data_IF_268774223728
#
_entry.id   IF_268774223728
#
_cell.length_a   1.000
_cell.length_b   1.000
_cell.length_c   1.000
_cell.angle_alpha   90.00
_cell.angle_beta   90.00
_cell.angle_gamma   90.00
#
_symmetry.space_group_name_H-M   'P 1'
#
loop_
_entity.id
_entity.type
_entity.pdbx_description
1 polymer ?
#
# COMPACT_ATOMS: atom_id res chain seq x y z
N UNK A 1 -12.90 -1.86 -19.34
CA UNK A 1 -12.93 -1.45 -17.87
C UNK A 1 -12.65 -2.44 -17.31
N UNK A 2 -11.07 -2.55 -16.78
CA UNK A 2 -10.92 -3.95 -16.18
C UNK A 2 -11.17 -3.77 -14.58
N UNK A 3 -11.62 -4.99 -14.13
CA UNK A 3 -12.79 -4.96 -12.40
C UNK A 3 -11.80 -5.82 -11.66
N UNK A 4 -10.71 -5.55 -10.95
CA UNK A 4 -10.27 -6.26 -10.22
C UNK A 4 -11.20 -7.03 -9.46
N UNK A 5 -11.26 -8.39 -9.48
CA UNK A 5 -12.01 -9.39 -9.10
C UNK A 5 -11.41 -10.19 -7.64
N UNK A 6 -10.97 -9.36 -6.09
CA UNK A 6 -11.27 -9.60 -4.89
C UNK A 6 -12.13 -8.94 -3.97
N UNK A 7 -12.24 -9.67 -3.37
CA UNK A 7 -13.26 -9.55 -1.85
C UNK A 7 -12.33 -8.53 -1.08
N UNK A 8 -13.34 -7.59 -0.34
CA UNK A 8 -12.34 -6.74 0.42
C UNK A 8 -12.02 -7.50 1.53
N UNK A 9 -12.16 -9.12 2.26
CA UNK A 9 -11.58 -9.92 3.24
C UNK A 9 -10.20 -10.23 2.37
N UNK A 10 -10.06 -10.23 1.42
CA UNK A 10 -9.24 -10.96 0.75
C UNK A 10 -7.99 -10.01 0.67
N UNK A 11 -8.76 -8.89 0.29
CA UNK A 11 -7.28 -7.76 0.06
C UNK A 11 -7.02 -7.14 1.45
N UNK A 12 -7.33 -7.72 2.94
CA UNK A 12 -7.74 -6.89 4.25
C UNK A 12 -6.48 -8.14 4.57
N UNK A 13 -6.64 -9.63 4.27
CA UNK A 13 -5.65 -10.45 4.73
C UNK A 13 -4.42 -10.25 4.02
N UNK A 14 -4.39 -10.33 2.51
CA UNK A 14 -3.33 -9.56 1.59
C UNK A 14 -2.47 -8.54 2.71
N UNK A 15 -2.87 -7.63 2.75
CA UNK A 15 -2.47 -6.29 3.14
C UNK A 15 -1.97 -6.45 4.43
N UNK A 16 -2.47 -6.90 5.22
CA UNK A 16 -2.22 -7.65 6.36
C UNK A 16 -0.59 -8.33 6.50
N UNK A 17 -0.63 -9.25 5.78
CA UNK A 17 0.62 -9.95 5.59
C UNK A 17 2.01 -9.51 5.04
N UNK A 18 1.55 -8.14 3.96
CA UNK A 18 2.70 -7.60 3.85
C UNK A 18 2.69 -6.89 4.60
N UNK A 19 2.07 -6.49 5.45
CA UNK A 19 2.36 -5.50 6.93
C UNK A 19 3.21 -5.83 7.67
N UNK A 20 2.99 -7.55 7.85
CA UNK A 20 3.71 -8.33 9.09
C UNK A 20 4.83 -8.26 7.94
N UNK A 21 5.75 -8.66 7.42
CA UNK A 21 6.98 -8.48 6.02
C UNK A 21 7.72 -7.11 6.38
N UNK A 22 6.86 -6.24 6.07
CA UNK A 22 7.36 -4.66 6.28
C UNK A 22 7.62 -4.66 7.76
N UNK A 23 7.17 -4.88 9.12
CA UNK A 23 7.52 -4.82 10.23
C UNK A 23 8.40 -6.00 10.29
N UNK A 24 8.77 -7.03 10.36
CA UNK A 24 9.84 -7.71 10.12
C UNK A 24 11.17 -7.10 9.57
N UNK A 25 10.59 -6.48 8.29
CA UNK A 25 12.12 -5.77 7.94
C UNK A 25 12.86 -4.64 8.66
N UNK A 26 11.78 -3.54 9.48
CA UNK A 26 11.87 -2.44 10.07
C UNK A 26 12.70 -2.79 11.26
N UNK A 27 12.10 -4.31 11.43
CA UNK A 27 12.65 -4.56 13.32
C UNK A 27 14.32 -4.83 12.77
N UNK A 28 14.29 -5.76 11.90
CA UNK A 28 15.55 -5.96 11.42
C UNK A 28 16.88 -4.81 11.25
N UNK A 29 16.31 -3.86 10.68
CA UNK A 29 16.81 -2.43 10.33
C UNK A 29 17.01 -1.90 11.70
N UNK A 30 16.48 -1.64 12.82
CA UNK A 30 16.44 -1.21 13.86
C UNK A 30 15.90 -0.04 13.95
N UNK A 31 14.85 -0.22 13.14
CA UNK A 31 14.08 1.23 12.80
C UNK A 31 12.53 1.02 13.92
N UNK A 32 12.50 -0.27 14.33
CA UNK A 32 10.88 -0.12 15.29
C UNK A 32 12.03 -1.27 16.06
N UNK A 33 11.47 -1.31 17.60
CA UNK A 33 11.85 -2.08 18.38
C UNK A 33 12.04 -3.62 18.39
N UNK A 34 12.65 -4.78 18.81
CA UNK A 34 12.46 -5.99 18.35
C UNK A 34 11.02 -6.40 18.71
N UNK A 35 10.71 -6.20 19.81
CA UNK A 35 9.92 -6.38 20.75
C UNK A 35 8.23 -6.16 20.65
N UNK A 36 8.58 -4.83 19.41
CA UNK A 36 7.38 -4.27 19.42
C UNK A 36 6.44 -5.13 18.67
N UNK A 37 4.95 -5.02 18.89
CA UNK A 37 3.98 -5.85 17.73
C UNK A 37 3.15 -4.33 17.43
N UNK A 38 2.24 -4.62 16.27
CA UNK A 38 1.19 -3.74 16.16
C UNK A 38 0.61 -2.77 16.82
N UNK A 39 0.12 -3.47 18.15
CA UNK A 39 -0.62 -2.58 19.04
C UNK A 39 0.59 -1.78 19.99
N UNK A 40 1.45 -2.08 20.15
CA UNK A 40 2.62 -0.88 20.66
C UNK A 40 2.48 0.29 19.48
N UNK A 41 2.21 0.13 18.29
CA UNK A 41 3.07 1.15 17.50
C UNK A 41 2.50 2.70 17.59
N UNK A 42 2.55 3.74 17.26
CA UNK A 42 1.79 4.34 17.50
C UNK A 42 0.73 4.68 15.77
N UNK A 43 -0.03 5.41 15.45
CA UNK A 43 -0.85 5.19 14.32
C UNK A 43 -0.53 5.97 13.20
N UNK A 44 0.74 6.73 13.58
CA UNK A 44 1.71 7.58 12.73
C UNK A 44 2.90 6.50 11.70
N UNK A 45 3.77 5.45 12.91
CA UNK A 45 4.07 4.19 12.07
C UNK A 45 2.90 3.43 11.68
N UNK A 46 2.12 3.01 12.09
CA UNK A 46 0.88 2.14 11.56
C UNK A 46 1.00 2.46 10.27
N UNK A 47 0.60 3.57 9.97
CA UNK A 47 -0.09 3.74 8.99
C UNK A 47 1.07 4.04 7.57
N UNK A 48 2.40 4.51 8.62
CA UNK A 48 3.43 4.17 7.29
C UNK A 48 3.93 2.76 6.79
N UNK A 49 3.82 1.58 7.99
CA UNK A 49 4.23 0.39 7.26
C UNK A 49 2.71 0.23 6.67
N UNK A 50 1.43 0.43 6.20
CA UNK A 50 0.22 0.08 5.57
C UNK A 50 0.68 0.85 4.63
N UNK A 51 1.07 2.26 4.44
CA UNK A 51 0.93 2.63 2.97
C UNK A 51 2.10 2.23 2.43
N UNK A 52 3.53 1.94 3.00
CA UNK A 52 4.88 0.72 2.77
C UNK A 52 4.04 -0.69 1.95
N UNK A 53 3.65 -1.15 2.58
CA UNK A 53 3.05 -2.67 1.80
C UNK A 53 2.17 -2.48 1.11
N UNK A 54 1.28 -1.43 1.10
CA UNK A 54 0.69 -1.14 -0.28
C UNK A 54 1.48 -0.36 -1.34
N UNK A 55 2.10 0.11 -1.08
CA UNK A 55 3.31 0.68 -2.21
C UNK A 55 3.92 -0.82 -2.97
N UNK A 56 4.66 -1.71 -2.01
CA UNK A 56 5.02 -2.81 -2.54
C UNK A 56 4.22 -3.80 -3.59
N UNK A 57 3.12 -3.80 -2.67
CA UNK A 57 2.05 -4.52 -3.56
C UNK A 57 1.36 -4.15 -5.28
N UNK A 58 1.16 -3.08 -5.10
CA UNK A 58 0.92 -2.10 -6.42
C UNK A 58 2.35 -2.23 -6.94
N UNK A 59 3.25 -2.40 -6.57
CA UNK A 59 4.98 -2.25 -7.12
C UNK A 59 4.63 -3.45 -8.77
N UNK A 60 4.28 -4.66 -7.88
CA UNK A 60 4.09 -5.77 -8.71
C UNK A 60 2.79 -5.73 -9.46
N UNK A 61 2.33 -5.03 -9.82
CA UNK A 61 0.91 -5.00 -10.68
C UNK A 61 1.36 -4.12 -11.84
N UNK A 62 0.59 -5.02 -13.19
CA UNK A 62 0.70 -4.76 -14.52
C UNK A 62 0.72 -3.04 -14.55
N UNK A 63 1.54 -2.15 -15.36
CA UNK A 63 1.29 -0.27 -15.38
C UNK A 63 -0.33 -0.05 -15.98
N UNK A 64 -1.04 -1.45 -16.73
CA UNK A 64 -2.23 -0.57 -17.87
C UNK A 64 -3.35 -1.05 -15.94
N UNK A 65 -2.87 -1.91 -15.30
CA UNK A 65 -4.24 -1.91 -13.76
C UNK A 65 -4.06 -0.85 -12.81
N UNK A 66 -2.69 -0.01 -12.70
CA UNK A 66 -2.30 1.22 -12.12
C UNK A 66 -2.68 2.88 -12.97
N UNK A 67 -2.84 2.50 -14.46
CA UNK A 67 -3.12 3.73 -15.22
C UNK A 67 -4.57 3.39 -15.95
N UNK A 68 -5.48 2.46 -16.14
CA UNK A 68 -6.62 2.32 -16.48
C UNK A 68 -7.50 3.04 -15.99
N UNK A 69 -8.66 2.86 -15.94
CA UNK A 69 -10.56 3.10 -15.25
C UNK A 69 -10.17 2.25 -14.86
N UNK A 70 -10.43 2.03 -13.42
CA UNK A 70 -10.69 0.65 -12.83
C UNK A 70 -11.33 0.94 -11.00
N UNK A 71 -11.48 -0.15 -10.25
CA UNK A 71 -11.72 0.14 -9.04
C UNK A 71 -10.78 -0.29 -8.24
N UNK A 72 -9.26 -0.22 -9.08
CA UNK A 72 -8.37 -0.24 -7.32
C UNK A 72 -8.53 0.71 -6.76
N UNK A 73 -8.67 2.32 -6.76
CA UNK A 73 -8.36 3.27 -5.79
C UNK A 73 -9.08 2.90 -4.56
N UNK A 74 -10.54 2.70 -5.26
CA UNK A 74 -11.79 2.25 -4.02
C UNK A 74 -11.46 0.79 -3.30
N UNK A 75 -10.66 0.12 -4.51
CA UNK A 75 -10.91 -1.24 -3.37
C UNK A 75 -9.08 -0.73 -2.36
N UNK A 76 -7.82 -0.08 -2.17
CA UNK A 76 -6.78 0.35 -1.91
C UNK A 76 -8.14 0.84 -0.49
N UNK A 77 -8.50 1.86 -0.88
CA UNK A 77 -8.87 2.84 0.01
C UNK A 77 -10.01 2.07 1.18
N UNK A 78 -11.19 1.32 0.92
CA UNK A 78 -11.90 0.48 1.89
C UNK A 78 -11.24 -0.86 2.29
N UNK A 79 -9.97 -1.43 2.04
CA UNK A 79 -9.14 -2.27 2.57
C UNK A 79 -8.40 -1.02 3.89
N UNK A 80 -7.86 -0.54 3.18
CA UNK A 80 -7.26 0.92 4.29
C UNK A 80 -8.42 0.62 5.86
N UNK A 81 -9.68 1.31 5.17
CA UNK A 81 -10.85 1.38 6.70
C UNK A 81 -10.71 0.40 7.40
N UNK A 82 -11.21 -1.02 6.80
CA UNK A 82 -11.50 -1.97 7.29
C UNK A 82 -10.22 -2.24 7.86
N UNK A 83 -8.79 -1.94 7.94
CA UNK A 83 -8.04 -2.30 9.08
C UNK A 83 -8.49 -1.16 10.52
N UNK A 84 -9.10 -0.28 10.68
CA UNK A 84 -9.89 -0.05 12.03
C UNK A 84 -9.84 -0.74 12.80
N UNK A 85 -10.85 -1.81 12.00
CA UNK A 85 -11.25 -3.34 12.98
C UNK A 85 -10.23 -4.16 13.18
N UNK A 86 -9.36 -3.98 12.70
CA UNK A 86 -8.32 -4.91 12.48
C UNK A 86 -7.10 -4.39 13.84
N UNK A 87 -7.01 -3.65 13.67
CA UNK A 87 -5.83 -3.04 14.76
C UNK A 87 -6.23 -2.51 15.61
N UNK A 88 -8.18 -2.00 16.16
CA UNK A 88 -8.66 -1.33 16.71
C UNK A 88 -8.31 0.22 17.17
N UNK A 89 -8.33 0.54 15.80
CA UNK A 89 -7.78 2.13 15.35
C UNK A 89 -8.68 2.88 14.83
N UNK A 90 -9.31 3.87 15.17
CA UNK A 90 -10.84 4.76 14.44
C UNK A 90 -9.83 5.34 13.16
N UNK A 91 -8.30 5.88 13.51
CA UNK A 91 -8.72 6.84 12.80
C UNK A 91 -8.11 6.26 11.16
N UNK A 92 -8.26 5.14 10.82
CA UNK A 92 -8.22 4.40 9.46
C UNK A 92 -9.53 4.96 8.53
N UNK A 93 -10.27 5.04 9.46
CA UNK A 93 -11.93 5.35 8.69
C UNK A 93 -11.61 6.78 8.41
N UNK A 94 -10.46 7.72 8.65
CA UNK A 94 -10.46 8.76 7.73
C UNK A 94 -9.36 8.85 6.58
N UNK A 95 -8.30 7.51 6.26
CA UNK A 95 -8.17 7.39 5.17
C UNK A 95 -9.24 7.51 3.87
N UNK A 96 -8.51 8.69 3.20
CA UNK A 96 -9.17 8.80 1.66
C UNK A 96 -9.15 8.60 0.53
N UNK A 97 -9.44 8.34 -0.50
CA UNK A 97 -9.05 8.07 -1.79
C UNK A 97 -8.40 9.26 -1.91
N UNK A 98 -7.92 10.49 -1.93
CA UNK A 98 -7.06 10.95 -1.76
C UNK A 98 -5.78 10.68 -1.61
N UNK A 99 -5.97 10.05 0.14
CA UNK A 99 -4.39 9.48 0.12
C UNK A 99 -3.89 8.25 -0.78
N UNK A 100 -4.88 7.46 -1.24
CA UNK A 100 -4.47 6.24 -1.95
C UNK A 100 -4.11 6.64 -3.57
N UNK A 101 -4.53 8.08 -4.08
CA UNK A 101 -4.04 8.99 -5.23
C UNK A 101 -2.92 9.06 -5.24
N UNK A 102 -2.45 9.72 -3.87
CA UNK A 102 -0.98 10.32 -3.82
C UNK A 102 -0.02 9.78 -3.56
N UNK A 103 -0.49 8.31 -3.32
CA UNK A 103 0.49 6.96 -3.12
C UNK A 103 0.79 6.32 -4.59
N UNK A 104 -0.50 6.15 -5.14
CA UNK A 104 -0.41 5.87 -6.57
C UNK A 104 0.13 6.72 -7.19
N UNK A 105 0.40 8.02 -7.52
CA UNK A 105 0.56 9.04 -8.42
C UNK A 105 1.84 9.35 -8.35
N UNK A 106 2.65 8.73 -6.87
CA UNK A 106 4.18 9.10 -6.77
C UNK A 106 4.70 7.63 -7.49
N UNK A 107 3.90 6.15 -7.39
CA UNK A 107 4.68 5.24 -8.05
C UNK A 107 4.69 5.44 -10.07
N UNK A 108 3.51 5.79 -10.12
CA UNK A 108 3.06 5.78 -11.77
C UNK A 108 4.02 6.37 -12.03
N UNK A 109 4.66 7.93 -11.49
CA UNK A 109 5.21 8.91 -11.74
C UNK A 109 6.79 8.34 -12.10
N UNK A 110 6.88 7.66 -10.93
CA UNK A 110 8.55 7.03 -10.94
C UNK A 110 8.67 5.89 -11.85
N UNK A 111 7.33 5.10 -12.32
CA UNK A 111 7.39 4.06 -13.25
C UNK A 111 7.43 4.70 -14.87
N UNK A 112 6.90 5.65 -14.47
CA UNK A 112 6.85 6.13 -16.14
C UNK A 112 8.87 6.92 -16.76
N UNK A 113 8.91 7.39 -15.38
CA UNK A 113 10.04 8.02 -15.77
C UNK A 113 11.39 7.31 -16.06
N UNK A 114 11.64 6.32 -15.35
CA UNK A 114 12.17 4.91 -15.76
C UNK A 114 11.80 4.05 -16.83
N UNK A 115 10.80 4.00 -17.35
CA UNK A 115 10.61 3.54 -19.10
C UNK A 115 11.45 4.62 -19.60
N UNK A 116 10.37 5.48 -19.71
CA UNK A 116 11.11 6.87 -20.45
C UNK A 116 12.62 6.60 -20.66
N UNK A 117 13.26 7.00 -19.47
CA UNK A 117 14.68 6.73 -19.62
C UNK A 117 15.41 5.64 -19.82
N UNK A 118 15.16 4.36 -19.73
CA UNK A 118 15.57 3.02 -20.63
C UNK A 118 15.01 3.37 -21.98
N UNK A 119 13.99 3.54 -22.51
CA UNK A 119 13.79 4.10 -24.23
C UNK A 119 15.71 4.91 -24.61
N UNK A 120 15.87 6.03 -23.63
CA UNK A 120 16.81 6.65 -24.32
C UNK A 120 18.21 6.07 -24.34
N UNK A 121 18.59 5.22 -23.33
CA UNK A 121 19.79 4.25 -23.51
C UNK A 121 20.14 3.31 -24.48
N UNK A 122 19.36 2.28 -25.09
CA UNK A 122 19.04 1.59 -26.23
C UNK A 122 18.88 2.12 -27.75
N UNK A 123 19.51 3.40 -27.88
CA UNK A 123 18.82 4.19 -28.83
C UNK A 123 20.68 4.92 -29.07
#
# INVERSE_FOLDING_TARGET
>A
MIEIRITLDEAVKLLKERMNHELIFRKKDGLIEKSYEFENLTYSELLSITEAAIFDTIALLPLEVLTSENNLKLLITKTVQALSHNFNRDEYLLYSERNTNKLLERFIKESLYAMNKKTFVNN
#
